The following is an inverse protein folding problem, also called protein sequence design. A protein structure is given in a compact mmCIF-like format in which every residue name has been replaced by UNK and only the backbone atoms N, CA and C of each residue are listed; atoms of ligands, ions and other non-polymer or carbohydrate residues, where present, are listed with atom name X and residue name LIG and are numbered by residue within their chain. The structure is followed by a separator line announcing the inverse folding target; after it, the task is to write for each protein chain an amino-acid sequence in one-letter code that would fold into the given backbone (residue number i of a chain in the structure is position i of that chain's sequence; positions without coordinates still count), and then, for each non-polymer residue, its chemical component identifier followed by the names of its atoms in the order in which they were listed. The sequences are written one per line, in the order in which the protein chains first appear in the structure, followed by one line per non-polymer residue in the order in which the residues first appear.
data_IF_426868850760
#
_entry.id   IF_426868850760
#
_cell.length_a   1.000
_cell.length_b   1.000
_cell.length_c   1.000
_cell.angle_alpha   90.00
_cell.angle_beta   90.00
_cell.angle_gamma   90.00
#
_symmetry.space_group_name_H-M   'P 1'
#
loop_
_entity.id
_entity.type
_entity.pdbx_description
1 polymer ?
#
# COMPACT_ATOMS: atom_id res chain seq x y z
N UNK A 1 -30.58 28.05 8.11
CA UNK A 1 -29.41 27.34 7.55
C UNK A 1 -29.31 26.17 7.03
N UNK A 2 -29.85 25.18 6.79
CA UNK A 2 -30.03 23.58 6.36
C UNK A 2 -28.00 23.22 5.68
N UNK A 3 -27.57 22.65 6.67
CA UNK A 3 -26.27 21.96 6.20
C UNK A 3 -27.10 20.78 5.59
N UNK A 4 -27.02 20.69 4.00
CA UNK A 4 -26.92 19.67 2.98
C UNK A 4 -26.41 18.77 3.56
N UNK A 5 -26.12 17.28 4.64
CA UNK A 5 -25.77 16.48 4.36
C UNK A 5 -25.46 15.65 3.16
N UNK A 6 -24.55 15.20 2.33
CA UNK A 6 -24.97 14.41 1.35
C UNK A 6 -23.88 13.75 1.52
N UNK A 7 -24.59 12.64 1.44
CA UNK A 7 -23.83 11.22 1.83
C UNK A 7 -22.98 11.06 0.07
N UNK A 8 -21.30 10.68 0.38
CA UNK A 8 -20.77 10.09 -0.10
C UNK A 8 -21.35 8.91 -1.08
N UNK A 9 -21.21 9.30 -2.50
CA UNK A 9 -22.35 7.78 -3.32
C UNK A 9 -20.89 7.03 -2.56
N UNK A 10 -20.94 5.91 -2.18
CA UNK A 10 -20.27 4.60 -2.27
C UNK A 10 -20.13 4.35 -3.49
N UNK A 11 -19.20 4.40 -4.54
CA UNK A 11 -19.71 3.50 -5.43
C UNK A 11 -19.32 2.10 -5.76
N UNK A 12 -20.58 1.30 -5.79
CA UNK A 12 -20.54 0.28 -6.30
C UNK A 12 -19.99 -0.06 -7.38
N UNK A 13 -18.80 -0.41 -7.01
CA UNK A 13 -17.63 -1.37 -8.52
C UNK A 13 -18.28 -2.36 -8.89
N UNK A 14 -18.70 -2.46 -10.43
CA UNK A 14 -18.38 -3.64 -10.79
C UNK A 14 -17.57 -5.19 -10.36
N UNK A 15 -16.54 -4.59 -9.41
CA UNK A 15 -15.89 -6.01 -8.95
C UNK A 15 -15.75 -6.36 -8.05
N UNK A 16 -17.21 -5.92 -7.37
CA UNK A 16 -17.32 -6.93 -6.07
C UNK A 16 -16.33 -6.25 -4.74
N UNK A 17 -15.91 -4.99 -4.40
CA UNK A 17 -15.56 -4.44 -4.16
C UNK A 17 -15.50 -3.36 -3.67
N UNK A 18 -14.99 -2.31 -2.60
CA UNK A 18 -14.56 -0.78 -2.56
C UNK A 18 -13.77 -0.28 -2.28
N UNK A 19 -12.91 0.66 -2.70
CA UNK A 19 -11.96 1.22 -1.68
C UNK A 19 -12.27 2.25 -0.46
N UNK A 20 -11.55 1.91 1.05
CA UNK A 20 -11.66 2.62 1.66
C UNK A 20 -10.70 2.98 3.00
N UNK A 21 -10.71 3.97 3.86
CA UNK A 21 -9.62 4.27 4.78
C UNK A 21 -9.74 2.78 5.55
N UNK A 22 -8.88 2.41 6.20
CA UNK A 22 -8.79 1.21 7.21
C UNK A 22 -8.72 1.97 8.40
N UNK A 23 -9.11 1.21 9.43
CA UNK A 23 -8.76 1.96 10.91
C UNK A 23 -8.11 0.32 11.85
N UNK A 24 -7.00 0.43 11.54
CA UNK A 24 -6.64 -0.90 12.41
C UNK A 24 -6.29 -0.68 13.80
N UNK A 25 -6.94 0.42 14.47
CA UNK A 25 -7.45 0.38 15.85
C UNK A 25 -8.61 -0.46 16.18
N UNK A 26 -9.55 -0.75 15.03
CA UNK A 26 -10.31 -2.32 15.25
C UNK A 26 -9.62 -3.26 14.94
N UNK A 27 -10.16 -4.11 16.26
CA UNK A 27 -9.57 -5.76 16.61
C UNK A 27 -9.44 -6.45 14.92
N UNK A 28 -10.96 -6.47 14.58
CA UNK A 28 -10.90 -7.45 13.15
C UNK A 28 -10.15 -7.15 11.85
N UNK A 29 -10.14 -5.67 11.46
CA UNK A 29 -9.67 -5.05 10.98
C UNK A 29 -7.89 -4.89 10.65
N UNK A 30 -7.64 -5.21 12.08
CA UNK A 30 -5.78 -4.84 12.73
C UNK A 30 -5.52 -6.71 12.53
N UNK A 31 -6.29 -7.45 12.21
CA UNK A 31 -6.10 -8.98 12.33
C UNK A 31 -6.14 -9.16 10.77
N UNK A 32 -6.81 -8.81 9.98
CA UNK A 32 -7.38 -9.10 8.66
C UNK A 32 -5.81 -8.45 8.10
N UNK A 33 -5.50 -7.17 8.61
CA UNK A 33 -4.16 -6.79 7.73
C UNK A 33 -3.15 -7.15 7.80
N UNK A 34 -2.99 -7.57 9.62
CA UNK A 34 -1.92 -8.49 10.02
C UNK A 34 -1.78 -10.15 9.13
N UNK A 35 -2.61 -10.53 8.95
CA UNK A 35 -2.74 -11.93 7.88
C UNK A 35 -2.46 -11.29 6.85
N UNK A 36 -2.83 -10.43 5.77
CA UNK A 36 -2.33 -10.47 4.50
C UNK A 36 -1.51 -9.95 4.62
N UNK A 37 -0.77 -8.88 5.14
CA UNK A 37 0.71 -9.11 5.21
C UNK A 37 1.36 -9.97 5.09
N UNK A 38 1.57 -10.52 6.27
CA UNK A 38 2.49 -11.80 6.35
C UNK A 38 2.36 -12.66 5.12
N UNK A 39 0.96 -13.11 4.69
CA UNK A 39 0.84 -14.22 3.16
C UNK A 39 1.70 -13.19 2.39
N UNK A 40 1.64 -11.83 2.14
CA UNK A 40 1.86 -11.43 0.87
C UNK A 40 3.52 -11.41 1.15
N UNK A 41 3.75 -10.43 1.78
CA UNK A 41 5.58 -10.64 2.15
C UNK A 41 5.94 -12.09 2.11
N UNK A 42 5.67 -13.28 2.64
CA UNK A 42 5.74 -14.51 2.02
C UNK A 42 6.06 -14.77 1.07
N UNK A 43 5.23 -14.39 -0.03
CA UNK A 43 5.24 -14.36 -1.68
C UNK A 43 6.56 -13.67 -1.77
N UNK A 44 6.80 -12.09 -1.60
CA UNK A 44 7.86 -11.38 -1.55
C UNK A 44 8.80 -12.14 -1.44
N UNK A 45 9.43 -13.01 -0.17
CA UNK A 45 10.33 -13.40 0.11
C UNK A 45 10.98 -14.41 -0.54
N UNK A 46 9.99 -15.42 -1.35
CA UNK A 46 9.88 -15.85 -1.98
C UNK A 46 10.59 -15.45 -3.47
N UNK A 47 10.13 -14.64 -3.95
CA UNK A 47 10.37 -13.93 -4.99
C UNK A 47 11.67 -13.62 -5.35
N UNK A 48 12.33 -12.78 -3.97
CA UNK A 48 13.65 -12.25 -4.09
C UNK A 48 14.16 -13.00 -3.48
N UNK A 49 13.89 -14.45 -2.93
CA UNK A 49 15.05 -15.14 -2.45
C UNK A 49 15.74 -14.88 -1.05
N UNK A 50 15.20 -14.15 -0.24
CA UNK A 50 15.33 -13.29 1.11
C UNK A 50 14.23 -13.42 2.32
N UNK A 51 14.66 -14.37 3.11
CA UNK A 51 13.53 -14.54 4.13
C UNK A 51 12.92 -13.19 5.50
N UNK A 52 14.35 -12.57 5.80
CA UNK A 52 14.62 -11.86 6.85
C UNK A 52 13.44 -10.71 6.50
N UNK A 53 12.57 -10.32 5.48
CA UNK A 53 11.68 -9.46 5.83
C UNK A 53 10.69 -9.05 6.68
N UNK A 54 11.46 -7.68 7.99
CA UNK A 54 10.80 -7.80 8.80
C UNK A 54 9.27 -7.69 9.29
N UNK A 55 8.89 -7.39 8.05
CA UNK A 55 7.26 -7.49 8.30
C UNK A 55 6.92 -8.71 8.57
N UNK A 56 7.55 -10.14 8.16
CA UNK A 56 6.78 -11.49 7.96
C UNK A 56 7.49 -11.58 10.12
N UNK A 57 8.34 -11.21 10.59
CA UNK A 57 8.28 -11.64 12.09
C UNK A 57 7.56 -10.00 13.33
N UNK A 58 6.96 -9.22 12.50
CA UNK A 58 6.03 -7.85 12.98
C UNK A 58 4.86 -8.59 13.48
N UNK A 59 4.76 -8.33 15.21
CA UNK A 59 3.29 -8.65 15.92
C UNK A 59 2.14 -7.70 15.63
N UNK A 60 1.05 -8.33 15.67
CA UNK A 60 -0.24 -7.63 15.48
C UNK A 60 0.09 -6.02 16.16
N UNK A 61 0.57 -6.06 17.59
CA UNK A 61 0.40 -5.03 18.05
C UNK A 61 2.11 -4.33 17.89
N UNK A 62 2.89 -4.52 17.23
CA UNK A 62 3.94 -3.69 16.99
C UNK A 62 3.94 -3.01 15.67
N UNK A 63 2.96 -3.62 14.43
CA UNK A 63 1.92 -3.52 13.28
C UNK A 63 0.96 -2.00 13.52
N UNK A 64 0.17 -2.17 14.89
CA UNK A 64 -0.56 -1.54 15.26
C UNK A 64 -0.11 -0.31 15.54
N UNK A 65 1.39 -0.24 16.56
CA UNK A 65 2.00 1.11 16.69
C UNK A 65 2.80 1.87 15.88
N UNK A 66 3.00 1.10 14.45
CA UNK A 66 2.81 2.02 13.39
C UNK A 66 2.04 3.48 13.29
N UNK A 67 3.17 4.59 13.18
CA UNK A 67 2.78 6.12 12.64
C UNK A 67 1.64 5.90 11.37
N UNK A 68 1.26 4.90 10.56
CA UNK A 68 0.92 4.77 9.83
C UNK A 68 -0.71 4.84 9.33
N UNK A 69 -1.22 5.37 7.86
CA UNK A 69 -2.37 5.54 7.46
C UNK A 69 -3.14 4.39 6.26
N UNK A 70 -4.13 4.03 6.70
CA UNK A 70 -4.26 2.55 5.82
C UNK A 70 -5.45 2.80 5.11
N UNK A 71 -5.25 2.71 3.74
CA UNK A 71 -6.82 2.18 2.94
C UNK A 71 -6.26 1.04 2.63
N UNK A 72 -7.67 0.37 2.36
CA UNK A 72 -8.20 -0.93 2.00
C UNK A 72 -9.14 -1.05 0.40
N UNK A 73 -8.92 -2.27 0.07
CA UNK A 73 -9.59 -2.68 -0.57
C UNK A 73 -11.28 -3.83 0.15
N UNK A 74 -12.23 -3.59 -0.10
CA UNK A 74 -13.20 -4.21 0.87
C UNK A 74 -14.04 -4.71 -0.02
N UNK A 75 -14.76 -6.28 0.24
CA UNK A 75 -15.49 -6.57 -0.24
C UNK A 75 -16.91 -6.13 0.24
N UNK A 76 -18.16 -6.86 -0.50
CA UNK A 76 -19.38 -6.53 0.12
C UNK A 76 -19.70 -6.86 1.04
N UNK A 77 -18.98 -8.04 1.49
CA UNK A 77 -19.59 -8.38 2.88
C UNK A 77 -18.24 -8.38 3.96
N UNK A 78 -17.55 -6.75 3.78
CA UNK A 78 -16.70 -6.37 4.61
C UNK A 78 -15.73 -6.95 4.77
N UNK A 79 -15.24 -8.05 4.17
CA UNK A 79 -13.95 -8.97 4.00
C UNK A 79 -12.89 -7.67 3.05
N UNK A 80 -11.45 -7.10 4.09
CA UNK A 80 -10.29 -6.76 3.40
C UNK A 80 -9.49 -7.90 2.68
N UNK A 81 -9.14 -7.54 1.25
CA UNK A 81 -8.45 -8.04 0.28
C UNK A 81 -7.22 -7.84 -0.07
N UNK A 82 -7.21 -6.71 0.73
CA UNK A 82 -5.88 -5.32 -0.14
C UNK A 82 -5.55 -4.16 0.66
N UNK A 83 -4.51 -3.87 0.61
CA UNK A 83 -4.64 -2.55 1.44
C UNK A 83 -2.93 -1.79 0.85
N UNK A 84 -3.25 -0.72 1.31
CA UNK A 84 -1.69 0.02 0.69
C UNK A 84 -1.64 0.69 2.50
N UNK A 85 -0.49 0.79 2.88
CA UNK A 85 0.05 2.27 4.10
C UNK A 85 0.97 2.62 3.65
N UNK A 86 0.55 3.96 4.14
CA UNK A 86 2.21 5.25 4.04
C UNK A 86 2.14 6.56 5.47
N UNK A 87 3.32 6.74 5.28
CA UNK A 87 2.57 8.31 5.84
C UNK A 87 3.50 9.29 5.36
N UNK A 88 3.26 10.21 5.81
CA UNK A 88 3.95 11.83 5.29
C UNK A 88 5.66 11.53 6.15
N UNK A 89 6.56 11.44 5.21
CA UNK A 89 8.08 12.23 5.94
C UNK A 89 8.40 13.64 6.75
N UNK A 90 8.34 13.21 7.51
CA UNK A 90 9.00 14.47 8.28
C UNK A 90 9.70 15.31 7.67
N UNK A 91 9.51 16.66 7.94
CA UNK A 91 10.47 17.57 6.75
C UNK A 91 10.58 17.99 5.84
N UNK A 92 9.99 16.63 4.93
CA UNK A 92 10.05 16.69 3.38
C UNK A 92 8.61 16.69 2.84
N UNK A 93 8.06 17.29 1.82
CA UNK A 93 7.22 17.56 1.21
C UNK A 93 6.90 15.90 0.30
N UNK A 94 7.31 14.65 1.09
CA UNK A 94 7.00 13.64 0.39
C UNK A 94 6.17 12.38 0.96
N UNK A 95 5.12 11.70 0.56
CA UNK A 95 4.19 10.77 1.06
C UNK A 95 5.28 9.65 0.77
N UNK A 96 5.35 8.75 1.90
CA UNK A 96 6.16 7.67 1.94
C UNK A 96 5.38 5.75 1.66
N UNK A 97 5.13 5.22 1.15
CA UNK A 97 4.42 4.19 1.06
C UNK A 97 4.61 3.10 1.80
N UNK A 98 4.67 2.94 2.69
CA UNK A 98 5.39 1.62 3.34
C UNK A 98 4.74 0.35 3.17
N UNK A 99 3.59 -0.09 2.58
CA UNK A 99 3.37 -1.51 2.43
C UNK A 99 1.65 -1.07 1.20
N UNK A 100 2.11 -2.26 0.43
CA UNK A 100 1.43 -2.66 -0.72
C UNK A 100 1.17 -4.03 -0.61
N UNK A 101 0.17 -4.68 -0.27
CA UNK A 101 0.02 -5.94 -0.04
C UNK A 101 -1.68 -6.33 -0.47
N UNK A 102 -1.84 -7.39 -0.87
CA UNK A 102 -2.83 -8.45 -1.99
C UNK A 102 -2.83 -9.46 -1.16
N UNK A 103 -4.26 -10.04 -0.87
CA UNK A 103 -4.50 -11.19 -0.57
C UNK A 103 -3.78 -12.07 -1.63
N UNK A 104 -3.20 -13.11 -1.52
CA UNK A 104 -2.73 -13.99 -2.65
C UNK A 104 -3.68 -14.88 -3.37
N UNK A 105 -4.87 -14.76 -2.84
CA UNK A 105 -5.97 -15.22 -3.60
C UNK A 105 -6.48 -14.47 -4.44
N UNK A 106 -6.70 -13.07 -4.23
CA UNK A 106 -6.64 -11.99 -4.79
C UNK A 106 -5.81 -11.63 -5.93
N UNK A 107 -4.77 -12.40 -6.16
CA UNK A 107 -3.52 -11.48 -7.44
C UNK A 107 -4.07 -11.64 -8.56
N UNK A 108 -3.57 -10.70 -9.27
CA UNK A 108 -3.67 -10.48 -10.82
C UNK A 108 -5.28 -9.69 -11.12
N UNK A 109 -5.78 -9.56 -9.92
CA UNK A 109 -7.41 -8.68 -10.45
C UNK A 109 -7.30 -6.83 -10.11
N UNK A 110 -5.60 -6.54 -10.45
CA UNK A 110 -5.59 -5.35 -10.62
C UNK A 110 -5.87 -3.95 -9.64
N UNK A 111 -5.86 -4.58 -8.14
CA UNK A 111 -6.57 -4.47 -7.20
C UNK A 111 -5.01 -3.51 -6.40
N UNK A 112 -4.10 -3.77 -6.61
CA UNK A 112 -2.74 -3.31 -5.87
C UNK A 112 -2.81 -1.25 -6.96
N UNK A 113 -2.94 -1.66 -8.29
CA UNK A 113 -2.79 -0.24 -9.35
C UNK A 113 -4.07 0.18 -8.73
N UNK A 114 -5.70 -0.22 -8.33
CA UNK A 114 -6.62 0.37 -7.88
C UNK A 114 -6.36 1.62 -6.81
N UNK A 115 -5.43 1.11 -5.96
CA UNK A 115 -5.59 0.96 -4.46
C UNK A 115 -4.47 2.30 -4.57
N UNK A 116 -3.45 2.10 -4.66
CA UNK A 116 -2.28 3.24 -5.28
C UNK A 116 -2.71 3.92 -6.17
N UNK A 117 -3.65 4.28 -7.49
CA UNK A 117 -4.29 4.70 -7.98
C UNK A 117 -5.71 5.57 -7.65
N UNK A 118 -6.07 5.56 -6.46
CA UNK A 118 -7.18 6.14 -5.39
C UNK A 118 -6.11 7.13 -4.68
N UNK A 119 -4.82 6.12 -3.93
CA UNK A 119 -4.16 7.11 -3.27
C UNK A 119 -3.16 8.55 -3.81
N UNK A 120 -2.82 8.21 -4.93
CA UNK A 120 -2.18 9.28 -6.36
C UNK A 120 -3.03 10.14 -6.54
N UNK A 121 -4.46 10.06 -6.93
CA UNK A 121 -5.84 10.98 -6.92
C UNK A 121 -6.29 11.83 -6.31
N UNK A 122 -6.66 10.80 -5.05
CA UNK A 122 -7.56 11.39 -4.53
C UNK A 122 -6.35 12.20 -3.05
N UNK A 123 -5.64 11.32 -2.66
CA UNK A 123 -4.83 11.39 -1.22
C UNK A 123 -3.51 12.60 -1.28
N UNK A 124 -2.87 12.56 -3.23
CA UNK A 124 -1.57 12.77 -3.26
C UNK A 124 -1.98 14.36 -4.47
N UNK A 125 -1.73 15.19 -4.29
CA UNK A 125 -2.34 16.42 -5.12
C UNK A 125 -0.93 16.99 -5.84
N UNK A 126 -0.17 16.74 -4.69
CA UNK A 126 1.30 17.06 -5.43
C UNK A 126 2.45 17.22 -4.12
N UNK A 127 3.68 17.17 -4.64
CA UNK A 127 4.70 16.41 -3.65
C UNK A 127 5.29 15.41 -4.53
N UNK A 128 6.14 14.70 -3.83
CA UNK A 128 6.54 13.89 -3.99
C UNK A 128 6.45 12.49 -3.21
N UNK A 129 6.15 11.25 -3.75
CA UNK A 129 5.76 9.89 -3.74
C UNK A 129 6.73 8.57 -3.63
N UNK A 130 6.98 8.53 -2.40
CA UNK A 130 8.20 7.28 -2.67
C UNK A 130 8.02 6.06 -2.00
N UNK A 131 8.71 4.90 -2.53
CA UNK A 131 8.34 3.65 -2.59
C UNK A 131 9.29 2.79 -2.90
N UNK A 132 9.50 1.52 -1.99
CA UNK A 132 10.78 0.37 -2.06
C UNK A 132 9.98 -0.59 -2.22
N UNK A 133 10.78 -1.24 -3.07
CA UNK A 133 10.39 -3.15 -3.02
C UNK A 133 11.68 -3.82 -3.28
N UNK A 134 11.33 -4.70 -2.81
CA UNK A 134 12.76 -6.07 -3.37
C UNK A 134 12.89 -6.12 -4.77
N UNK A 135 14.78 -5.52 -5.34
CA UNK A 135 14.76 -5.32 -6.58
C UNK A 135 14.58 -6.48 -7.83
N UNK A 136 14.45 -7.73 -6.92
CA UNK A 136 13.87 -8.79 -8.02
C UNK A 136 12.40 -9.06 -7.77
N UNK A 137 11.69 -8.29 -6.85
CA UNK A 137 10.49 -8.27 -7.05
C UNK A 137 9.49 -7.86 -8.21
N UNK A 138 9.74 -8.71 -9.24
CA UNK A 138 9.65 -7.38 -10.51
C UNK A 138 8.08 -7.65 -11.30
N UNK A 139 7.09 -8.06 -10.48
CA UNK A 139 5.73 -7.53 -10.33
C UNK A 139 5.64 -6.24 -9.70
N UNK A 140 6.03 -5.86 -8.65
CA UNK A 140 6.12 -5.17 -7.77
C UNK A 140 7.27 -3.93 -8.78
N UNK A 141 8.16 -3.88 -9.17
CA UNK A 141 8.81 -2.98 -10.18
C UNK A 141 8.20 -2.72 -11.17
N UNK A 142 7.05 -3.25 -12.01
CA UNK A 142 6.61 -3.26 -13.25
C UNK A 142 5.34 -2.69 -12.73
N UNK A 143 4.66 -2.69 -11.53
CA UNK A 143 3.25 -2.12 -10.98
C UNK A 143 3.75 -0.65 -10.87
N UNK A 144 4.66 -0.67 -10.00
CA UNK A 144 5.19 1.32 -10.04
C UNK A 144 5.94 1.79 -11.11
N UNK A 145 6.56 1.36 -12.11
CA UNK A 145 6.92 1.78 -13.56
C UNK A 145 5.93 2.02 -14.15
N UNK A 146 5.15 1.36 -14.22
CA UNK A 146 3.32 1.88 -15.01
C UNK A 146 2.41 3.10 -14.53
N UNK A 147 2.51 2.97 -12.99
CA UNK A 147 2.26 4.36 -12.64
C UNK A 147 2.98 5.57 -12.57
N UNK A 148 4.20 5.32 -13.51
CA UNK A 148 4.68 7.06 -13.72
C UNK A 148 6.05 6.86 -12.47
N UNK A 149 6.26 5.93 -11.58
CA UNK A 149 7.32 5.59 -10.74
C UNK A 149 8.61 5.83 -11.47
N UNK A 150 9.72 6.32 -11.46
CA UNK A 150 11.03 6.63 -11.35
C UNK A 150 12.14 5.50 -10.49
N UNK A 151 12.52 4.46 -11.17
CA UNK A 151 13.86 3.99 -10.18
C UNK A 151 14.69 5.19 -9.60
N UNK A 152 14.98 5.72 -8.27
CA UNK A 152 16.09 6.47 -8.43
C UNK A 152 17.29 5.97 -7.63
N UNK A 153 17.13 4.97 -7.23
CA UNK A 153 18.81 4.15 -6.81
C UNK A 153 17.99 2.48 -6.13
N UNK A 154 19.62 1.85 -5.69
CA UNK A 154 19.35 0.80 -5.01
C UNK A 154 19.73 0.56 -3.99
N UNK A 155 19.71 0.04 -2.68
CA UNK A 155 19.99 -0.16 -1.90
C UNK A 155 20.21 -1.92 -1.23
N UNK A 156 21.08 -2.15 -0.29
CA UNK A 156 21.36 -3.33 -0.08
C UNK A 156 21.17 -2.75 1.71
N UNK A 157 20.48 -2.86 2.73
CA UNK A 157 19.96 -2.53 3.93
C UNK A 157 20.46 -3.92 4.70
N UNK A 158 20.43 -5.29 4.37
CA UNK A 158 21.27 -6.58 4.53
C UNK A 158 22.02 -7.41 3.93
N UNK A 159 22.91 -8.36 3.72
CA UNK A 159 23.46 -9.29 2.80
C UNK A 159 22.60 -9.79 2.14
N UNK A 160 22.46 -9.57 0.77
CA UNK A 160 21.73 -10.16 -0.11
C UNK A 160 20.75 -9.60 -0.10
N UNK A 161 20.19 -8.41 0.45
CA UNK A 161 18.97 -7.83 0.29
C UNK A 161 18.89 -6.93 -0.72
N UNK A 162 18.80 -6.69 -1.65
CA UNK A 162 18.79 -5.47 -2.82
C UNK A 162 17.24 -4.77 -2.84
N UNK A 163 16.96 -3.75 -2.46
CA UNK A 163 16.04 -3.09 -2.02
C UNK A 163 16.02 -1.94 -3.13
N UNK A 164 15.34 -1.78 -4.40
CA UNK A 164 14.78 -1.09 -5.31
C UNK A 164 14.10 0.34 -4.85
N UNK A 165 14.35 1.42 -4.81
CA UNK A 165 13.96 2.74 -4.17
C UNK A 165 13.64 3.60 -6.09
N UNK A 166 12.05 3.90 -5.54
CA UNK A 166 11.11 4.34 -6.54
C UNK A 166 10.88 5.98 -6.41
N UNK A 167 10.77 6.72 -6.70
CA UNK A 167 9.64 8.15 -6.37
C UNK A 167 8.79 8.56 -7.75
N UNK A 168 7.59 9.23 -7.88
CA UNK A 168 7.05 9.82 -8.19
C UNK A 168 6.78 11.23 -7.83
N UNK A 169 6.63 12.42 -8.93
CA UNK A 169 6.85 13.34 -8.68
C UNK A 169 5.07 14.03 -9.45
N UNK A 170 4.93 14.48 -8.16
CA UNK A 170 3.72 15.02 -8.39
C UNK A 170 3.42 16.40 -8.65
N UNK A 171 3.01 17.10 -9.71
CA UNK A 171 3.32 18.46 -9.97
C UNK A 171 1.54 18.86 -9.65
N UNK A 172 1.31 20.08 -9.37
CA UNK A 172 0.23 20.97 -8.62
C UNK A 172 -0.49 20.97 -10.03
N UNK A 173 -1.81 20.78 -10.49
CA UNK A 173 -2.71 20.41 -11.63
C UNK A 173 -3.13 22.33 -11.36
N UNK A 174 -2.26 22.59 -12.73
CA UNK A 174 -2.33 24.07 -12.52
C UNK A 174 -3.75 25.01 -12.96
#
# INVERSE_FOLDING_TARGET
MSFSDHPRRDECSHDGFIVRELNPGEETTAAAVHRIGRRAYAVEADLIGFDGIPALRESLEEMRAQPLRWLGAVTDDGRVIAFVAWQWSAGEDALDIDRVCVDPTWFRRGLASRLLGHLLTDLVPSGYVLVSTGADNRPAVALYERLGFSRVGTVEPAPGLKVAQFRLTRDRAG
#
